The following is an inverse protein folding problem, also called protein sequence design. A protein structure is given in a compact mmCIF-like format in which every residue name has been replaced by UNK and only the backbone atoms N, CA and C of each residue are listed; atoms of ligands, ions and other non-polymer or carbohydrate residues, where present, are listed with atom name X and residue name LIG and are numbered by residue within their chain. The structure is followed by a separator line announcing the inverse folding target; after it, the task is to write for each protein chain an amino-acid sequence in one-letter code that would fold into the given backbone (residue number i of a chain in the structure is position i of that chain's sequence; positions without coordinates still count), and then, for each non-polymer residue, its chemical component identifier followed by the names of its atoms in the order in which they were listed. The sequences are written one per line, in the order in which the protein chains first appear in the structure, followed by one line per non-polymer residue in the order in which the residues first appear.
data_IF_927634108193
#
_entry.id   IF_927634108193
#
_cell.length_a   1.000
_cell.length_b   1.000
_cell.length_c   1.000
_cell.angle_alpha   90.00
_cell.angle_beta   90.00
_cell.angle_gamma   90.00
#
_symmetry.space_group_name_H-M   'P 1'
#
loop_
_entity.id
_entity.type
_entity.pdbx_description
1 polymer ?
#
# COMPACT_ATOMS: atom_id res chain seq x y z
N UNK A 1 12.47 -4.08 -8.41
CA UNK A 1 11.80 -3.33 -7.65
C UNK A 1 11.60 -1.53 -7.93
N UNK A 2 10.38 -1.47 -8.09
CA UNK A 2 10.40 0.32 -8.29
C UNK A 2 10.84 0.78 -7.63
N UNK A 3 11.22 2.23 -7.52
CA UNK A 3 11.48 3.13 -6.69
C UNK A 3 10.06 3.51 -6.82
N UNK A 4 9.72 4.59 -5.46
CA UNK A 4 8.66 5.93 -5.72
C UNK A 4 9.14 7.09 -5.90
N UNK A 5 10.20 7.53 -6.44
CA UNK A 5 10.78 8.61 -6.70
C UNK A 5 9.65 9.39 -7.70
N UNK A 6 9.48 8.92 -8.86
CA UNK A 6 8.33 9.44 -10.00
C UNK A 6 6.93 10.29 -9.09
N UNK A 7 6.68 9.57 -7.98
CA UNK A 7 5.79 10.30 -7.04
C UNK A 7 6.11 11.70 -6.15
N UNK A 8 6.16 12.16 -6.81
CA UNK A 8 6.45 13.88 -6.40
C UNK A 8 6.72 13.90 -4.80
N UNK A 9 5.69 13.77 -4.93
CA UNK A 9 5.62 13.52 -2.82
C UNK A 9 5.45 12.71 -1.57
N UNK A 10 5.67 11.23 -2.49
CA UNK A 10 5.76 9.88 -1.77
C UNK A 10 4.08 9.56 -0.93
N UNK A 11 4.44 8.64 -0.70
CA UNK A 11 3.49 7.90 -0.01
C UNK A 11 3.60 7.76 1.35
N UNK A 12 2.82 7.53 2.38
CA UNK A 12 2.77 6.92 3.46
C UNK A 12 2.03 6.40 4.08
N UNK A 13 2.66 5.36 4.99
CA UNK A 13 1.77 3.98 5.79
C UNK A 13 1.70 4.45 7.30
N UNK A 14 0.29 4.99 7.96
CA UNK A 14 0.24 4.98 9.52
C UNK A 14 0.46 3.35 10.34
N UNK A 15 1.92 3.37 10.91
CA UNK A 15 2.23 2.17 11.71
C UNK A 15 3.05 1.71 10.33
N UNK A 16 3.61 0.08 11.20
CA UNK A 16 4.79 -0.80 10.13
C UNK A 16 3.86 -1.73 9.62
N UNK A 17 2.30 -2.15 9.69
CA UNK A 17 1.84 -3.15 9.83
C UNK A 17 1.48 -3.33 8.00
N UNK A 18 1.65 -4.23 7.13
CA UNK A 18 1.42 -4.25 5.86
C UNK A 18 0.64 -5.68 5.81
N UNK A 19 -0.29 -6.07 7.01
CA UNK A 19 -1.25 -7.33 7.08
C UNK A 19 -2.09 -7.01 6.24
N UNK A 20 -2.39 -7.75 5.42
CA UNK A 20 -3.72 -7.46 4.24
C UNK A 20 -4.87 -8.77 5.03
N UNK A 21 -6.10 -7.24 5.23
CA UNK A 21 -7.24 -8.48 5.65
C UNK A 21 -8.25 -8.75 4.53
N UNK A 22 -8.11 -10.33 4.04
CA UNK A 22 -8.88 -10.79 2.99
C UNK A 22 -10.55 -10.22 3.45
N UNK A 23 -10.67 -9.55 2.27
CA UNK A 23 -12.40 -8.90 1.84
C UNK A 23 -12.67 -7.64 2.35
N UNK A 24 -11.66 -7.47 2.86
CA UNK A 24 -11.63 -6.00 3.68
C UNK A 24 -10.52 -4.82 2.55
N UNK A 25 -9.41 -5.35 2.62
CA UNK A 25 -8.47 -4.57 2.02
C UNK A 25 -8.12 -5.34 0.72
N UNK A 26 -8.40 -6.22 0.52
CA UNK A 26 -8.61 -7.03 -0.88
C UNK A 26 -9.50 -8.07 -0.97
N UNK A 27 -9.94 -8.15 -2.74
CA UNK A 27 -11.06 -8.90 -2.73
C UNK A 27 -10.68 -9.84 -3.09
N UNK A 28 -11.34 -10.95 -3.41
CA UNK A 28 -10.91 -11.92 -4.65
C UNK A 28 -12.18 -11.94 -5.53
N UNK A 29 -11.47 -11.87 -7.52
CA UNK A 29 -12.48 -12.04 -8.10
C UNK A 29 -13.32 -13.65 -8.39
N UNK A 30 -14.52 -14.02 -8.40
CA UNK A 30 -15.58 -14.55 -8.37
C UNK A 30 -15.06 -15.51 -9.11
N UNK A 31 -14.69 -15.65 -10.35
CA UNK A 31 -14.32 -16.94 -10.99
C UNK A 31 -13.15 -17.03 -11.25
N UNK A 32 -11.98 -16.39 -10.58
CA UNK A 32 -10.62 -16.96 -10.43
C UNK A 32 -9.91 -17.62 -9.51
N UNK A 33 -11.27 -16.71 -8.39
CA UNK A 33 -10.21 -17.02 -6.97
C UNK A 33 -9.04 -16.20 -6.72
N UNK A 34 -8.72 -15.36 -7.81
CA UNK A 34 -7.25 -14.50 -7.33
C UNK A 34 -7.79 -13.51 -7.31
N UNK A 35 -6.87 -12.34 -6.64
CA UNK A 35 -7.09 -11.10 -5.69
C UNK A 35 -7.41 -10.14 -6.64
N UNK A 36 -8.46 -9.12 -6.87
CA UNK A 36 -9.03 -7.93 -7.91
C UNK A 36 -7.51 -6.90 -7.73
N UNK A 37 -7.74 -6.37 -8.59
CA UNK A 37 -5.93 -5.42 -8.82
C UNK A 37 -6.83 -3.81 -8.61
N UNK A 38 -7.59 -3.31 -7.59
CA UNK A 38 -8.53 -1.94 -7.56
C UNK A 38 -8.21 -2.33 -6.36
N UNK A 39 -7.88 -2.82 -5.51
CA UNK A 39 -8.15 -2.50 -3.79
C UNK A 39 -6.40 -2.91 -3.00
N UNK A 40 -6.32 -2.60 -2.04
CA UNK A 40 -5.38 -2.86 -1.38
C UNK A 40 -5.23 -2.10 -0.33
N UNK A 41 -3.87 -1.96 0.96
CA UNK A 41 -3.43 -1.44 1.73
C UNK A 41 -3.56 0.17 1.61
N UNK A 42 -4.39 0.34 2.28
CA UNK A 42 -4.55 1.89 2.17
C UNK A 42 -3.30 2.82 2.69
N UNK A 43 -2.87 3.79 1.74
CA UNK A 43 -1.68 5.03 2.08
C UNK A 43 -2.31 6.13 1.50
N UNK A 44 -1.49 7.34 2.54
CA UNK A 44 -1.16 9.32 2.09
C UNK A 44 -0.49 9.24 1.54
N UNK A 45 -0.42 10.64 0.33
CA UNK A 45 0.60 10.99 0.07
C UNK A 45 0.33 12.51 1.21
N UNK A 46 -0.34 12.34 2.33
CA UNK A 46 -0.07 13.29 3.76
C UNK A 46 0.03 12.72 4.63
N UNK A 47 1.25 12.93 5.30
CA UNK A 47 1.63 12.21 6.23
C UNK A 47 0.76 12.61 7.95
N UNK A 48 0.16 13.66 7.67
CA UNK A 48 -1.15 14.35 9.00
C UNK A 48 -2.00 13.15 8.78
N UNK A 49 -2.21 12.65 7.38
CA UNK A 49 -3.48 11.91 7.32
C UNK A 49 -3.26 10.58 8.02
N UNK A 50 -2.06 9.40 7.32
CA UNK A 50 -1.17 8.96 7.84
C UNK A 50 -1.41 8.76 9.13
N UNK A 51 -0.86 9.76 10.01
CA UNK A 51 -0.28 9.97 11.55
C UNK A 51 -1.59 9.67 12.11
N UNK A 52 -2.76 9.56 11.53
CA UNK A 52 -4.47 8.53 12.65
C UNK A 52 -4.01 8.02 12.46
N UNK A 53 -3.01 6.83 11.92
CA UNK A 53 -3.34 5.21 11.71
C UNK A 53 -2.17 4.91 12.83
N UNK A 54 -0.93 5.69 12.80
CA UNK A 54 0.13 5.12 13.95
C UNK A 54 1.14 5.85 13.13
N UNK A 55 2.41 5.59 13.83
CA UNK A 55 3.61 6.07 13.76
C UNK A 55 3.79 6.32 12.01
N UNK A 56 4.24 7.34 11.76
CA UNK A 56 4.13 7.55 9.91
C UNK A 56 5.26 6.93 9.36
N UNK A 57 5.58 6.18 8.17
CA UNK A 57 6.43 5.50 7.13
C UNK A 57 6.18 5.84 5.95
N UNK A 58 7.22 5.85 5.45
CA UNK A 58 6.94 6.19 4.07
C UNK A 58 7.75 4.97 3.57
N UNK A 59 6.43 5.00 2.03
CA UNK A 59 6.42 3.74 1.35
C UNK A 59 7.99 4.00 0.55
N UNK A 60 9.14 3.52 0.54
CA UNK A 60 10.71 4.08 0.00
C UNK A 60 10.64 3.25 -1.38
N UNK A 61 10.37 1.62 -1.53
CA UNK A 61 10.26 1.04 -2.68
C UNK A 61 9.33 -0.06 -2.45
N UNK A 62 9.22 -0.61 -3.33
CA UNK A 62 8.02 -1.37 -4.11
C UNK A 62 8.85 -2.41 -4.53
N UNK A 63 8.36 -3.96 -4.31
CA UNK A 63 8.78 -5.31 -5.57
C UNK A 63 7.68 -4.81 -6.96
N UNK A 64 8.31 -6.09 -7.63
CA UNK A 64 7.73 -6.35 -8.92
C UNK A 64 6.34 -6.85 -8.36
N UNK A 65 5.33 -6.93 -8.68
CA UNK A 65 3.89 -7.23 -8.71
C UNK A 65 3.07 -6.45 -7.96
N UNK A 66 3.43 -4.96 -7.20
CA UNK A 66 2.37 -3.95 -6.50
C UNK A 66 2.42 -3.29 -7.27
N UNK A 67 1.40 -2.59 -7.05
CA UNK A 67 1.21 -0.68 -8.07
C UNK A 67 0.71 -0.24 -6.24
N UNK A 68 0.73 1.49 -7.01
CA UNK A 68 0.27 1.97 -5.77
C UNK A 68 -0.84 3.49 -6.86
N UNK A 69 -1.85 3.36 -6.59
CA UNK A 69 -3.10 3.84 -7.15
C UNK A 69 -3.93 4.90 -6.49
N UNK A 70 -3.89 5.62 -6.53
CA UNK A 70 -5.33 6.98 -6.10
C UNK A 70 -6.54 5.87 -5.75
N UNK A 71 -7.27 6.07 -4.89
CA UNK A 71 -9.11 5.58 -4.78
C UNK A 71 -9.43 6.37 -3.72
N UNK A 72 -10.77 6.65 -4.18
CA UNK A 72 -12.29 7.35 -3.74
C UNK A 72 -11.84 8.72 -3.33
N UNK A 73 -12.39 9.21 -2.82
CA UNK A 73 -12.99 10.51 -2.85
C UNK A 73 -11.96 11.52 -2.42
N UNK A 74 -11.40 11.06 -1.30
CA UNK A 74 -10.22 11.74 -0.86
C UNK A 74 -9.14 11.50 -1.96
N UNK A 75 -8.72 12.90 -2.53
CA UNK A 75 -7.84 13.18 -3.40
C UNK A 75 -6.02 12.51 -2.74
N UNK A 76 -6.17 12.17 -1.43
CA UNK A 76 -5.01 12.14 -0.63
C UNK A 76 -4.94 10.44 -0.38
N UNK A 77 -6.18 9.53 -0.36
CA UNK A 77 -5.98 8.80 -0.37
C UNK A 77 -5.17 7.78 -1.42
N UNK A 78 -4.49 6.37 -1.51
CA UNK A 78 -3.57 5.47 -2.03
C UNK A 78 -4.02 4.73 -1.57
N UNK A 79 -4.19 3.54 -2.46
CA UNK A 79 -4.14 2.07 -2.12
C UNK A 79 -3.39 1.36 -2.43
N UNK A 80 -1.86 0.40 -2.00
CA UNK A 80 -1.19 -0.57 -2.35
C UNK A 80 -1.92 -1.76 -2.78
N UNK A 81 -1.45 -2.18 -3.73
CA UNK A 81 -2.65 -3.31 -4.80
C UNK A 81 -1.60 -3.94 -5.54
N UNK A 82 -2.45 -5.32 -5.78
CA UNK A 82 -1.69 -6.10 -6.55
C UNK A 82 -1.72 -5.87 -8.13
N UNK A 83 -0.35 -5.61 -8.51
CA UNK A 83 -0.54 -4.99 -10.03
C UNK A 83 -1.44 -5.84 -10.75
N UNK A 84 -1.24 -6.84 -10.72
CA UNK A 84 -1.91 -8.05 -11.54
C UNK A 84 -3.02 -9.09 -10.39
N UNK A 85 -3.99 -9.40 -11.42
CA UNK A 85 -4.08 -11.51 -10.46
C UNK A 85 -3.65 -11.63 -10.19
N UNK A 86 -3.50 -12.40 -8.54
CA UNK A 86 -2.55 -13.16 -8.00
C UNK A 86 -3.57 -13.98 -6.47
N UNK A 87 -2.46 -15.11 -6.16
CA UNK A 87 -3.58 -15.45 -5.56
C UNK A 87 -3.04 -14.73 -4.29
N UNK A 88 -3.75 -14.95 -2.87
CA UNK A 88 -3.33 -14.11 -1.90
C UNK A 88 -2.55 -14.14 -1.48
N UNK A 89 -1.80 -15.06 -1.09
CA UNK A 89 -0.77 -15.83 -0.69
C UNK A 89 0.43 -15.15 -0.89
N UNK A 90 0.62 -15.34 -2.60
CA UNK A 90 1.26 -13.70 -3.29
C UNK A 90 1.50 -12.28 -2.75
N UNK A 91 0.54 -11.86 -3.15
CA UNK A 91 0.27 -10.49 -2.29
C UNK A 91 0.71 -10.46 -1.06
N UNK A 92 0.58 -11.54 -0.44
CA UNK A 92 0.99 -11.40 1.42
C UNK A 92 2.74 -11.66 1.12
N UNK A 93 3.13 -12.05 0.32
CA UNK A 93 4.98 -12.34 0.46
C UNK A 93 5.63 -11.39 0.15
N UNK A 94 4.44 -10.40 -0.91
CA UNK A 94 5.01 -9.23 -1.99
C UNK A 94 5.06 -8.15 -1.13
N UNK A 95 3.87 -8.36 0.09
CA UNK A 95 4.29 -7.43 0.96
C UNK A 95 4.99 -7.10 1.92
N UNK A 96 6.14 -8.09 2.40
CA UNK A 96 6.94 -8.11 3.04
C UNK A 96 8.07 -7.61 2.38
N UNK A 97 7.89 -7.56 1.18
CA UNK A 97 9.02 -6.94 0.33
C UNK A 97 9.28 -5.23 -0.08
N UNK A 98 8.07 -4.91 0.57
CA UNK A 98 7.90 -3.31 0.18
C UNK A 98 8.63 -2.67 1.68
N UNK A 99 9.63 -1.86 1.05
CA UNK A 99 10.68 -1.32 1.85
C UNK A 99 9.79 0.16 2.72
N UNK A 100 9.66 0.48 3.93
CA UNK A 100 9.07 1.37 4.88
C UNK A 100 10.31 1.88 5.60
N UNK A 101 10.02 3.26 5.63
CA UNK A 101 11.23 3.70 6.08
C UNK A 101 10.31 5.19 7.29
N UNK A 102 10.93 5.03 8.96
CA UNK A 102 10.00 5.25 9.80
C UNK A 102 10.57 7.01 9.26
N UNK A 103 9.29 7.81 9.20
CA UNK A 103 9.89 9.02 9.58
C UNK A 103 10.12 9.77 11.41
N UNK A 104 11.84 10.09 11.13
CA UNK A 104 11.88 11.06 12.67
C UNK A 104 11.35 11.91 12.96
N UNK A 105 10.75 12.19 13.90
CA UNK A 105 10.54 13.51 14.47
C UNK A 105 11.54 14.13 14.60
N UNK A 106 11.60 15.56 14.05
CA UNK A 106 12.52 16.23 14.41
C UNK A 106 12.18 16.86 15.90
N UNK A 107 12.97 17.01 16.69
CA UNK A 107 12.73 17.38 18.37
C UNK A 107 13.21 18.92 18.58
#
# INVERSE_FOLDING_TARGET
MQTLGALLQGVFRGGADLTPRLGIDVLLERNTGLLRTDRGISLFDDPVKAARFGAVHLVESLPEGLKIQQRGRDASHYELMPAEPMPFERYVELLTRVVLRPLQRMS
#
